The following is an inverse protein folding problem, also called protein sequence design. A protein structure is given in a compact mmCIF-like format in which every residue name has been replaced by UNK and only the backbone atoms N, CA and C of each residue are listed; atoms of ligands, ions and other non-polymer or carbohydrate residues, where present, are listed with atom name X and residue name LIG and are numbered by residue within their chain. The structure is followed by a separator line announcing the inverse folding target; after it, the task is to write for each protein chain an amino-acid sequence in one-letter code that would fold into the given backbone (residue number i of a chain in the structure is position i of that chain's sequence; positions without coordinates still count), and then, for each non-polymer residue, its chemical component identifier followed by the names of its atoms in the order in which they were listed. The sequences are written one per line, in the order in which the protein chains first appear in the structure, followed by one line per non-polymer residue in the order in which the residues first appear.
data_IF_120896479527
#
_entry.id   IF_120896479527
#
_cell.length_a   1.000
_cell.length_b   1.000
_cell.length_c   1.000
_cell.angle_alpha   90.00
_cell.angle_beta   90.00
_cell.angle_gamma   90.00
#
_symmetry.space_group_name_H-M   'P 1'
#
loop_
_entity.id
_entity.type
_entity.pdbx_description
1 polymer ?
#
# COMPACT_ATOMS: atom_id res chain seq x y z
N UNK A 1 -2.22 12.19 -10.26
CA UNK A 1 -2.72 10.74 -10.63
C UNK A 1 -3.39 10.42 -11.98
N UNK A 2 -2.96 11.58 -13.18
CA UNK A 2 -3.86 11.50 -14.28
C UNK A 2 -4.62 10.34 -15.10
N UNK A 3 -3.73 9.29 -14.66
CA UNK A 3 -4.10 7.85 -15.02
C UNK A 3 -4.67 6.79 -14.28
N UNK A 4 -4.77 7.18 -12.61
CA UNK A 4 -5.01 6.24 -11.42
C UNK A 4 -6.66 6.40 -11.53
N UNK A 5 -7.32 5.58 -11.87
CA UNK A 5 -8.68 5.19 -11.70
C UNK A 5 -8.85 5.37 -10.35
N UNK A 6 -8.80 4.34 -9.42
CA UNK A 6 -8.54 4.21 -8.01
C UNK A 6 -7.56 4.07 -7.00
N UNK A 7 -7.84 4.86 -5.88
CA UNK A 7 -6.80 5.06 -5.30
C UNK A 7 -7.05 3.99 -3.75
N UNK A 8 -6.69 2.80 -3.73
CA UNK A 8 -6.50 2.16 -2.29
C UNK A 8 -6.05 2.55 -1.16
N UNK A 9 -6.39 2.84 0.03
CA UNK A 9 -5.54 3.04 1.02
C UNK A 9 -6.08 2.14 2.47
N UNK A 10 -5.39 2.01 3.55
CA UNK A 10 -5.64 1.63 4.74
C UNK A 10 -6.67 2.49 5.70
N UNK A 11 -7.29 1.54 6.37
CA UNK A 11 -8.28 2.44 7.31
C UNK A 11 -7.98 3.44 8.25
N UNK A 12 -6.47 3.22 8.94
CA UNK A 12 -5.58 4.09 9.13
C UNK A 12 -5.73 5.83 8.16
N UNK A 13 -5.63 6.13 7.25
CA UNK A 13 -5.54 6.78 6.20
C UNK A 13 -6.91 7.59 6.05
N UNK A 14 -7.82 7.33 7.25
CA UNK A 14 -9.50 7.72 6.87
C UNK A 14 -9.40 9.55 7.43
N UNK A 15 -9.81 9.93 6.25
CA UNK A 15 -9.53 11.42 6.06
C UNK A 15 -10.30 12.41 4.96
N UNK A 16 -11.00 13.19 5.07
CA UNK A 16 -11.69 13.45 4.09
C UNK A 16 -11.14 14.66 3.43
N UNK A 17 -9.93 15.46 3.84
CA UNK A 17 -9.29 15.74 3.26
C UNK A 17 -8.41 14.79 2.39
N UNK A 18 -7.70 14.36 2.87
CA UNK A 18 -7.38 13.23 1.54
C UNK A 18 -8.12 12.57 0.24
N UNK A 19 -9.56 12.37 0.80
CA UNK A 19 -10.62 11.76 -0.27
C UNK A 19 -10.88 13.01 -0.97
N UNK A 20 -11.14 13.92 -0.81
CA UNK A 20 -11.37 15.13 -1.53
C UNK A 20 -9.87 15.74 -2.53
N UNK A 21 -9.00 15.49 -2.24
CA UNK A 21 -7.19 15.80 -3.04
C UNK A 21 -7.42 14.23 -3.86
N UNK A 22 -7.95 13.44 -3.57
CA UNK A 22 -8.00 12.79 -4.70
C UNK A 22 -8.96 12.59 -5.60
N UNK A 23 -10.16 13.09 -5.58
CA UNK A 23 -10.98 13.73 -6.09
C UNK A 23 -10.89 14.37 -7.39
N UNK A 24 -10.19 15.67 -6.70
CA UNK A 24 -9.74 16.68 -7.02
C UNK A 24 -8.77 16.72 -8.17
N UNK A 25 -7.93 15.28 -7.75
CA UNK A 25 -6.65 14.84 -9.01
C UNK A 25 -7.75 13.93 -10.13
N UNK A 26 -8.60 13.30 -10.02
CA UNK A 26 -9.42 12.41 -10.91
C UNK A 26 -9.58 10.96 -10.96
N UNK A 27 -9.38 11.06 -9.63
CA UNK A 27 -8.91 9.27 -8.69
C UNK A 27 -10.23 9.12 -8.21
N UNK A 28 -11.01 7.89 -7.75
CA UNK A 28 -12.04 7.61 -7.01
C UNK A 28 -10.83 7.17 -5.63
N UNK A 29 -11.56 7.70 -4.75
CA UNK A 29 -11.04 7.07 -2.95
C UNK A 29 -11.51 5.93 -2.57
N UNK A 30 -11.04 4.59 -2.70
CA UNK A 30 -11.49 3.50 -1.95
C UNK A 30 -10.42 3.33 -1.06
N UNK A 31 -11.17 3.94 0.06
CA UNK A 31 -10.57 4.19 1.43
C UNK A 31 -11.81 3.87 2.67
N UNK A 32 -12.25 2.84 3.48
CA UNK A 32 -12.12 1.79 4.49
C UNK A 32 -12.54 3.39 5.56
N UNK A 33 -13.66 3.28 5.52
CA UNK A 33 -14.22 4.60 6.99
C UNK A 33 -14.28 3.88 8.36
N UNK A 34 -13.51 4.67 9.50
CA UNK A 34 -13.60 4.05 10.47
C UNK A 34 -14.89 3.81 11.57
N UNK A 35 -14.75 3.18 12.35
CA UNK A 35 -15.92 2.34 12.75
C UNK A 35 -17.12 3.38 13.38
N UNK A 36 -16.60 4.74 13.55
CA UNK A 36 -17.49 6.13 14.39
C UNK A 36 -18.58 6.06 12.73
N UNK A 37 -18.26 5.71 11.58
CA UNK A 37 -18.39 6.24 10.41
C UNK A 37 -18.56 5.40 9.25
N UNK A 38 -18.88 3.80 9.70
CA UNK A 38 -18.48 2.45 8.77
C UNK A 38 -20.13 2.77 8.03
N UNK A 39 -21.04 3.68 8.51
CA UNK A 39 -22.31 3.28 7.37
C UNK A 39 -21.92 3.78 6.15
N UNK A 40 -21.31 4.59 6.07
CA UNK A 40 -20.33 5.67 4.48
C UNK A 40 -19.95 4.17 4.14
N UNK A 41 -19.78 3.31 4.05
CA UNK A 41 -18.98 2.71 3.67
C UNK A 41 -19.97 1.67 2.70
N UNK A 42 -21.03 2.17 2.13
CA UNK A 42 -22.01 1.75 0.87
C UNK A 42 -21.10 1.26 -0.36
N UNK A 43 -20.55 2.32 -0.64
CA UNK A 43 -20.08 2.16 -2.56
C UNK A 43 -18.52 1.51 -2.76
N UNK A 44 -18.30 1.14 -1.36
CA UNK A 44 -16.54 0.78 -1.45
C UNK A 44 -16.93 -0.56 -2.46
N UNK A 45 -15.73 -0.70 -2.77
CA UNK A 45 -15.15 -2.07 -3.33
C UNK A 45 -13.93 -2.36 -2.44
N UNK A 46 -15.09 -3.50 -1.92
CA UNK A 46 -14.39 -4.41 -0.76
C UNK A 46 -13.35 -5.42 -1.45
N UNK A 47 -13.40 -5.85 -2.90
CA UNK A 47 -13.07 -7.01 -3.23
C UNK A 47 -11.73 -6.14 -3.68
N UNK A 48 -11.62 -4.71 -4.36
CA UNK A 48 -10.20 -4.20 -4.31
C UNK A 48 -9.42 -3.66 -3.04
N UNK A 49 -10.23 -3.43 -1.62
CA UNK A 49 -9.68 -3.37 -0.97
C UNK A 49 -8.76 -4.75 -0.03
N UNK A 50 -9.28 -5.72 -0.31
CA UNK A 50 -9.14 -7.31 -0.20
C UNK A 50 -8.03 -7.48 -0.96
N UNK A 51 -7.57 -6.74 -2.25
CA UNK A 51 -6.37 -7.40 -3.04
C UNK A 51 -5.17 -6.45 -2.44
N UNK A 52 -5.59 -5.72 -1.13
CA UNK A 52 -4.21 -5.02 -0.79
C UNK A 52 -2.92 -5.97 -0.12
N UNK A 53 -3.75 -7.21 0.86
CA UNK A 53 -3.29 -8.10 1.25
C UNK A 53 -2.25 -8.38 0.38
N UNK A 54 -2.14 -8.69 -0.72
CA UNK A 54 -0.73 -9.03 -1.95
C UNK A 54 0.01 -8.10 -1.46
N UNK A 55 0.20 -6.65 -1.56
CA UNK A 55 1.07 -6.14 -1.35
C UNK A 55 1.57 -5.93 0.23
N UNK A 56 0.53 -6.47 1.23
CA UNK A 56 1.21 -6.19 2.45
C UNK A 56 1.64 -8.21 2.71
N UNK A 57 1.26 -8.78 2.07
CA UNK A 57 2.03 -10.33 2.16
C UNK A 57 3.82 -10.21 1.24
N UNK A 58 3.58 -8.96 0.04
CA UNK A 58 5.19 -8.88 -0.34
C UNK A 58 6.14 -8.12 0.63
N UNK A 59 5.31 -7.37 1.16
CA UNK A 59 6.05 -6.93 2.50
C UNK A 59 6.38 -8.06 3.70
N UNK A 60 5.58 -7.91 3.86
CA UNK A 60 6.01 -9.47 5.15
C UNK A 60 6.96 -10.69 4.32
N UNK A 61 6.89 -10.84 3.38
CA UNK A 61 8.00 -11.97 2.39
C UNK A 61 9.52 -10.93 2.70
N UNK A 62 9.70 -9.94 2.64
CA UNK A 62 10.78 -9.26 2.57
C UNK A 62 11.46 -8.92 3.73
N UNK A 63 10.31 -8.65 4.70
CA UNK A 63 10.59 -8.83 5.93
C UNK A 63 11.33 -9.71 6.64
N UNK A 64 11.61 -11.04 6.20
CA UNK A 64 12.38 -12.24 6.65
C UNK A 64 13.45 -11.75 6.09
N UNK A 65 13.66 -10.96 5.09
CA UNK A 65 15.52 -10.54 4.98
C UNK A 65 15.83 -9.36 6.33
N UNK A 66 16.36 -10.03 7.45
CA UNK A 66 16.69 -9.21 8.62
C UNK A 66 17.47 -7.99 8.43
N UNK A 67 18.65 -8.01 7.52
CA UNK A 67 18.72 -6.58 6.83
C UNK A 67 17.70 -5.52 6.31
N UNK A 68 16.94 -6.02 5.62
CA UNK A 68 15.86 -5.54 5.09
C UNK A 68 15.03 -4.11 6.17
N UNK A 69 14.41 -5.44 6.78
CA UNK A 69 13.72 -5.46 8.28
C UNK A 69 14.41 -4.58 9.00
N UNK A 70 15.51 -4.43 9.36
CA UNK A 70 16.02 -3.49 10.76
C UNK A 70 16.42 -2.21 9.86
N UNK A 71 16.72 -2.27 8.36
CA UNK A 71 17.51 -1.39 7.71
C UNK A 71 19.07 -1.12 7.94
N UNK A 72 19.95 -1.78 8.14
CA UNK A 72 21.09 -2.29 8.45
C UNK A 72 21.87 -0.98 7.25
N UNK A 73 21.60 -1.31 6.01
CA UNK A 73 22.32 0.02 5.21
C UNK A 73 22.09 0.97 5.31
N UNK A 74 23.52 1.84 5.90
CA UNK A 74 23.45 3.19 6.56
C UNK A 74 22.69 4.12 5.10
N UNK A 75 23.69 4.06 4.11
CA UNK A 75 23.74 4.22 2.27
C UNK A 75 21.98 4.00 1.96
N UNK A 76 21.37 4.90 1.67
CA UNK A 76 20.44 5.13 0.66
C UNK A 76 20.09 4.06 -0.66
N UNK A 77 21.49 4.24 -1.01
CA UNK A 77 21.68 3.38 -2.70
C UNK A 77 21.67 1.88 -2.40
N UNK A 78 22.63 1.55 -0.58
CA UNK A 78 23.04 0.17 -0.46
C UNK A 78 21.75 -0.42 0.20
N UNK A 79 20.94 0.52 0.36
CA UNK A 79 19.80 -0.14 1.24
C UNK A 79 18.30 -0.60 -0.10
N UNK A 80 18.76 0.23 -1.14
CA UNK A 80 17.85 -0.03 -2.29
C UNK A 80 18.24 -1.42 -3.07
N UNK A 81 19.59 -1.29 -3.16
CA UNK A 81 19.72 -2.68 -3.86
C UNK A 81 19.86 -4.28 -3.10
N UNK A 82 19.66 -3.56 -1.76
CA UNK A 82 19.60 -4.66 -0.87
C UNK A 82 17.63 -5.34 -0.99
N UNK A 83 16.85 -3.95 -1.44
CA UNK A 83 15.48 -4.11 -0.86
C UNK A 83 15.27 -5.08 -2.70
N UNK A 84 16.15 -4.77 -3.98
CA UNK A 84 15.63 -4.81 -5.01
C UNK A 84 15.62 -6.42 -5.16
N UNK A 85 17.34 -6.58 -4.54
CA UNK A 85 17.93 -8.24 -4.43
C UNK A 85 16.85 -8.86 -3.78
N UNK A 86 15.96 -8.57 -3.02
CA UNK A 86 14.73 -9.11 -1.82
C UNK A 86 13.98 -9.39 -2.67
N UNK A 87 13.31 -8.18 -3.50
CA UNK A 87 11.96 -8.36 -4.68
C UNK A 87 12.17 -9.52 -5.50
N UNK A 88 13.94 -9.52 -6.23
CA UNK A 88 14.02 -10.57 -7.09
C UNK A 88 13.83 -11.76 -6.85
N UNK A 89 14.52 -11.82 -5.45
CA UNK A 89 14.24 -13.67 -5.08
C UNK A 89 12.87 -13.92 -4.65
N UNK A 90 12.26 -12.85 -3.99
CA UNK A 90 10.29 -13.27 -3.95
C UNK A 90 9.95 -13.66 -5.69
N UNK A 91 10.26 -12.73 -6.51
CA UNK A 91 9.26 -12.70 -7.55
C UNK A 91 9.91 -14.38 -8.23
N UNK A 92 11.44 -14.42 -8.87
CA UNK A 92 11.48 -15.63 -8.79
C UNK A 92 11.43 -17.12 -8.55
N UNK A 93 11.04 -18.00 -9.29
CA UNK A 93 10.82 -18.91 -8.11
C UNK A 93 11.77 -19.75 -9.08
N UNK A 94 12.48 -19.59 -7.74
CA UNK A 94 13.68 -20.57 -7.61
C UNK A 94 13.83 -21.98 -6.27
#
# INVERSE_FOLDING_TARGET
LAETEVVSADKGYDSDKLRAQIEEEGSKANIPYKCDREKKNKDMDWYLYKIRHLVENAFARLKHYRAIATRYDKLKHNYLSTVLLGCIMVWLPL
#
